data_IF_990207149115
#
_entry.id   IF_990207149115
#
_cell.length_a   1.000
_cell.length_b   1.000
_cell.length_c   1.000
_cell.angle_alpha   90.00
_cell.angle_beta   90.00
_cell.angle_gamma   90.00
#
_symmetry.space_group_name_H-M   'P 1'
#
loop_
_entity.id
_entity.type
_entity.pdbx_description
1 polymer ?
#
# COMPACT_ATOMS: atom_id res chain seq x y z
N UNK A 1 11.31 30.41 -3.27
CA UNK A 1 13.09 30.70 -3.08
C UNK A 1 13.24 29.63 -3.26
N UNK A 2 14.81 28.86 -3.67
CA UNK A 2 15.11 28.56 -3.12
C UNK A 2 15.10 27.83 -1.53
N UNK A 3 14.45 26.36 -1.33
CA UNK A 3 14.87 26.13 0.15
C UNK A 3 15.42 25.01 0.46
N UNK A 4 16.43 25.02 1.42
CA UNK A 4 17.36 23.56 1.65
C UNK A 4 16.67 22.65 1.71
N UNK A 5 16.60 21.38 1.27
CA UNK A 5 16.02 19.83 1.48
C UNK A 5 17.04 19.04 2.50
N UNK A 6 16.86 19.26 3.58
CA UNK A 6 17.61 18.19 4.23
C UNK A 6 17.45 16.55 4.19
N UNK A 7 16.76 16.12 3.42
CA UNK A 7 16.61 14.92 3.49
C UNK A 7 16.89 14.66 1.66
N UNK A 8 16.82 15.50 0.88
CA UNK A 8 17.76 15.32 -0.50
C UNK A 8 18.75 15.86 -0.52
N UNK A 9 19.14 16.89 0.30
CA UNK A 9 20.66 17.64 0.36
C UNK A 9 20.71 18.54 -0.52
N UNK A 10 19.57 18.88 -1.30
CA UNK A 10 19.94 19.88 -2.73
C UNK A 10 18.78 21.00 -1.76
N UNK A 11 18.78 21.90 -2.91
CA UNK A 11 17.50 23.05 -2.64
C UNK A 11 16.66 23.16 -3.46
N UNK A 12 15.28 22.80 -3.00
CA UNK A 12 14.15 22.96 -3.43
C UNK A 12 13.84 24.34 -4.28
N UNK A 13 13.26 23.96 -5.73
CA UNK A 13 12.36 25.28 -5.86
C UNK A 13 11.29 25.83 -5.11
N UNK A 14 10.89 26.62 -4.39
CA UNK A 14 9.85 26.82 -3.71
C UNK A 14 9.10 28.03 -4.84
N UNK A 15 8.26 27.30 -5.30
CA UNK A 15 7.00 28.57 -6.11
C UNK A 15 7.12 29.57 -5.58
N UNK A 16 7.74 30.45 -5.88
CA UNK A 16 7.21 32.19 -5.35
C UNK A 16 5.73 32.78 -5.35
N UNK A 17 5.31 34.12 -5.31
CA UNK A 17 4.46 34.72 -5.70
C UNK A 17 4.52 35.48 -6.82
N UNK A 18 5.38 34.79 -7.97
CA UNK A 18 6.13 35.15 -9.28
C UNK A 18 6.19 33.55 -10.03
N UNK A 19 5.43 32.93 -9.05
CA UNK A 19 5.36 31.49 -10.06
C UNK A 19 3.81 31.18 -9.25
N UNK A 20 2.48 31.34 -9.98
CA UNK A 20 1.26 31.45 -9.75
C UNK A 20 0.29 30.74 -10.55
N UNK A 21 0.08 29.52 -10.58
CA UNK A 21 -0.72 28.56 -11.05
C UNK A 21 -2.06 29.75 -11.46
N UNK A 22 -2.27 30.01 -13.44
CA UNK A 22 -3.26 30.84 -13.75
C UNK A 22 -4.49 30.06 -13.05
N UNK A 23 -5.45 29.80 -12.52
CA UNK A 23 -6.32 28.97 -12.51
C UNK A 23 -7.78 29.66 -14.13
N UNK A 24 -7.47 28.92 -14.67
CA UNK A 24 -8.25 28.68 -15.65
C UNK A 24 -9.75 27.95 -15.42
N UNK A 25 -10.63 28.57 -15.87
CA UNK A 25 -11.98 28.58 -15.88
C UNK A 25 -12.38 27.97 -17.54
N UNK A 26 -12.01 26.69 -17.82
CA UNK A 26 -12.46 26.10 -18.74
C UNK A 26 -13.99 25.32 -19.22
N UNK A 27 -13.95 25.62 -20.57
CA UNK A 27 -15.61 25.78 -21.06
C UNK A 27 -16.32 23.83 -21.20
N UNK A 28 -14.86 22.91 -20.74
CA UNK A 28 -15.08 21.77 -21.34
C UNK A 28 -14.35 20.88 -20.27
N UNK A 29 -14.39 19.96 -19.54
CA UNK A 29 -13.28 18.99 -18.91
C UNK A 29 -12.14 18.61 -19.96
N UNK A 30 -10.83 18.29 -19.79
CA UNK A 30 -9.88 17.87 -20.36
C UNK A 30 -9.68 16.35 -20.11
N UNK A 31 -10.27 15.32 -21.17
CA UNK A 31 -10.49 14.26 -20.73
C UNK A 31 -9.45 13.07 -21.26
N UNK A 32 -8.64 14.04 -21.77
CA UNK A 32 -7.07 12.76 -22.02
C UNK A 32 -7.64 11.66 -23.27
N UNK A 33 -8.10 12.44 -23.99
CA UNK A 33 -8.92 11.12 -25.39
C UNK A 33 -7.60 10.60 -25.92
N UNK A 34 -6.00 11.15 -26.07
CA UNK A 34 -5.34 10.77 -26.57
C UNK A 34 -4.37 9.41 -25.58
N UNK A 35 -4.89 9.43 -24.21
CA UNK A 35 -4.28 8.44 -23.53
C UNK A 35 -5.55 7.63 -22.97
N UNK A 36 -6.27 8.10 -23.13
CA UNK A 36 -7.69 7.53 -22.26
C UNK A 36 -8.87 7.14 -23.66
N UNK A 37 -8.62 6.97 -24.90
CA UNK A 37 -9.84 6.71 -26.01
C UNK A 37 -10.65 5.69 -25.37
N UNK A 38 -11.97 5.88 -25.78
CA UNK A 38 -12.97 4.78 -25.57
C UNK A 38 -13.36 3.56 -25.78
N UNK A 39 -12.16 3.54 -27.41
CA UNK A 39 -12.42 2.15 -27.89
C UNK A 39 -10.99 1.43 -28.37
N UNK A 40 -10.24 1.84 -27.53
CA UNK A 40 -9.14 1.15 -27.83
C UNK A 40 -8.72 1.00 -26.51
N UNK A 41 -7.36 0.32 -26.17
CA UNK A 41 -6.63 0.28 -25.11
C UNK A 41 -6.14 1.40 -24.43
N UNK A 42 -5.87 2.03 -23.39
CA UNK A 42 -5.14 3.04 -23.18
C UNK A 42 -3.86 2.86 -23.41
N UNK A 43 -3.40 3.93 -23.75
CA UNK A 43 -1.96 3.99 -24.39
C UNK A 43 -0.81 4.80 -23.22
N UNK A 44 -0.01 4.84 -23.29
CA UNK A 44 1.63 5.00 -22.26
C UNK A 44 2.12 6.27 -22.88
N UNK A 45 1.89 7.63 -22.50
CA UNK A 45 2.99 8.25 -22.81
C UNK A 45 4.18 8.53 -21.67
N UNK A 46 5.29 8.60 -22.64
CA UNK A 46 6.66 8.21 -22.52
C UNK A 46 7.36 10.09 -22.48
N UNK A 47 7.21 10.30 -20.97
CA UNK A 47 7.97 11.68 -21.35
C UNK A 47 9.58 11.88 -21.30
N UNK A 48 9.98 10.52 -21.29
CA UNK A 48 11.58 10.44 -21.62
C UNK A 48 12.66 11.06 -20.27
N UNK A 49 11.45 11.08 -19.20
CA UNK A 49 12.49 12.22 -18.01
C UNK A 49 13.11 11.22 -17.24
N UNK A 50 14.41 11.09 -16.53
CA UNK A 50 14.44 10.44 -15.62
C UNK A 50 14.55 11.15 -13.81
N UNK A 51 13.74 10.68 -13.26
CA UNK A 51 13.09 10.83 -11.84
C UNK A 51 14.36 10.43 -11.15
N UNK A 52 14.40 11.68 -10.48
CA UNK A 52 16.08 11.24 -8.86
C UNK A 52 15.14 10.32 -8.31
N UNK A 53 15.91 8.71 -8.01
CA UNK A 53 15.39 7.96 -6.77
C UNK A 53 15.14 8.89 -5.31
N UNK A 54 14.17 8.42 -5.47
CA UNK A 54 14.10 9.68 -3.72
C UNK A 54 13.02 8.20 -2.73
N UNK A 55 13.84 7.59 -2.20
CA UNK A 55 13.62 6.65 -1.19
C UNK A 55 12.82 7.12 0.23
N UNK A 56 12.10 6.28 0.42
CA UNK A 56 11.37 6.90 2.14
C UNK A 56 12.57 6.88 2.94
N UNK A 57 12.07 8.03 3.96
CA UNK A 57 13.32 7.54 5.02
C UNK A 57 12.79 6.88 6.50
N UNK A 58 11.66 6.06 6.26
CA UNK A 58 11.56 4.53 6.68
C UNK A 58 11.07 3.63 5.72
N UNK A 59 11.58 2.95 5.83
CA UNK A 59 11.34 1.30 4.86
C UNK A 59 10.31 0.66 5.75
N UNK A 60 9.36 0.10 5.63
CA UNK A 60 8.58 -0.94 5.84
C UNK A 60 7.90 -1.88 5.32
N UNK A 61 7.57 -3.76 5.51
CA UNK A 61 7.19 -4.20 4.32
C UNK A 61 5.19 -4.32 5.14
N UNK A 62 4.70 -4.55 4.31
CA UNK A 62 3.09 -5.38 4.74
C UNK A 62 3.23 -6.07 4.28
N UNK A 63 2.52 -7.18 4.34
CA UNK A 63 2.63 -8.65 3.99
C UNK A 63 1.53 -9.07 3.86
N UNK A 64 1.13 -9.65 2.54
CA UNK A 64 0.04 -10.39 2.03
C UNK A 64 -0.63 -11.62 2.30
N UNK A 65 0.73 -12.52 2.71
CA UNK A 65 0.28 -13.91 2.46
C UNK A 65 -1.04 -14.59 2.97
N UNK A 66 -1.46 -14.33 4.12
CA UNK A 66 -2.73 -14.72 4.31
C UNK A 66 -4.16 -13.94 3.51
N UNK A 67 -3.90 -13.38 2.54
CA UNK A 67 -4.80 -13.02 1.66
C UNK A 67 -4.22 -13.37 0.07
N UNK A 68 -3.57 -12.62 -0.23
CA UNK A 68 -3.21 -12.75 -1.85
C UNK A 68 -2.25 -14.06 -1.49
N UNK A 69 -1.51 -14.10 -0.84
CA UNK A 69 -0.28 -15.54 -0.97
C UNK A 69 -1.40 -16.77 -0.56
N UNK A 70 -2.35 -17.14 0.03
CA UNK A 70 -3.54 -18.07 -0.01
C UNK A 70 -4.19 -18.47 -0.94
N UNK A 71 -4.33 -17.29 -1.80
CA UNK A 71 -5.11 -16.94 -3.19
C UNK A 71 -4.38 -18.46 -4.25
N UNK A 72 -3.52 -18.28 -4.27
CA UNK A 72 -2.36 -19.09 -5.04
C UNK A 72 -2.41 -20.38 -4.85
N UNK A 73 -2.42 -21.07 -3.95
CA UNK A 73 -2.32 -22.55 -3.42
C UNK A 73 -3.48 -22.97 -2.51
N UNK A 74 -3.22 -23.95 -2.14
CA UNK A 74 -4.81 -24.97 -1.70
C UNK A 74 -4.39 -24.18 0.42
N UNK A 75 -5.67 -23.83 0.63
CA UNK A 75 -5.61 -23.38 1.87
C UNK A 75 -5.43 -23.57 3.31
N UNK A 76 -4.39 -22.97 3.55
CA UNK A 76 -4.13 -23.45 4.84
C UNK A 76 -4.89 -23.68 6.13
N UNK A 77 -4.31 -24.15 7.10
CA UNK A 77 -4.83 -24.79 8.09
C UNK A 77 -4.38 -23.88 9.17
N UNK A 78 -5.76 -23.70 10.14
CA UNK A 78 -5.32 -22.64 11.17
C UNK A 78 -3.64 -22.64 12.28
N UNK A 79 -3.71 -23.84 11.86
CA UNK A 79 -2.13 -24.21 12.93
C UNK A 79 -0.83 -23.81 12.18
N UNK A 80 -1.21 -24.02 10.79
CA UNK A 80 -0.12 -23.23 9.61
C UNK A 80 0.04 -21.81 9.35
N UNK A 81 -1.39 -21.03 9.08
CA UNK A 81 -1.37 -19.53 9.74
C UNK A 81 -0.42 -19.41 10.83
N UNK A 82 -0.89 -19.95 12.03
CA UNK A 82 0.04 -19.63 13.34
C UNK A 82 1.30 -19.70 13.16
N UNK A 83 1.70 -20.94 12.64
CA UNK A 83 3.53 -20.76 12.22
C UNK A 83 3.73 -20.25 11.08
N UNK A 84 3.52 -19.46 10.13
CA UNK A 84 3.59 -18.32 9.93
C UNK A 84 3.95 -17.07 10.44
N UNK A 85 2.81 -16.68 10.65
CA UNK A 85 2.39 -15.26 11.68
C UNK A 85 3.78 -15.35 12.71
N UNK A 86 3.56 -16.47 13.47
CA UNK A 86 5.27 -16.57 14.32
C UNK A 86 6.30 -16.54 13.86
N UNK A 87 6.49 -16.81 12.28
CA UNK A 87 7.93 -16.51 11.31
C UNK A 87 7.81 -15.02 11.33
N UNK A 88 6.53 -14.81 10.65
CA UNK A 88 6.52 -13.08 10.19
C UNK A 88 6.48 -12.17 11.52
N UNK A 89 6.66 -12.28 12.74
CA UNK A 89 6.32 -11.97 13.56
C UNK A 89 8.23 -11.69 14.24
N UNK A 90 8.64 -12.91 14.42
CA UNK A 90 9.91 -13.07 14.31
C UNK A 90 11.06 -12.39 13.37
N UNK A 91 10.82 -12.07 11.80
CA UNK A 91 11.22 -11.44 10.86
C UNK A 91 11.27 -9.98 11.19
N UNK A 92 9.62 -9.60 11.68
CA UNK A 92 9.69 -8.42 11.76
C UNK A 92 10.18 -7.88 12.72
N UNK A 93 10.80 -8.43 14.29
CA UNK A 93 11.72 -8.05 14.97
C UNK A 93 11.25 -6.63 16.09
N UNK A 94 12.35 -6.06 16.52
CA UNK A 94 11.13 -4.98 17.78
C UNK A 94 11.27 -3.81 16.96
N UNK A 95 11.38 -3.36 15.34
CA UNK A 95 11.42 -2.21 14.57
C UNK A 95 10.51 -2.21 14.15
N UNK A 96 9.82 -3.25 13.72
CA UNK A 96 8.79 -3.82 12.87
C UNK A 96 8.78 -3.71 11.70
N UNK A 97 9.66 -4.19 10.81
CA UNK A 97 9.86 -3.98 9.52
C UNK A 97 8.84 -4.57 9.00
N UNK A 98 8.25 -5.60 9.14
CA UNK A 98 6.72 -6.09 8.59
C UNK A 98 5.97 -5.65 9.62
N UNK A 99 5.21 -4.52 9.09
CA UNK A 99 4.41 -3.68 9.90
C UNK A 99 3.26 -4.47 10.17
N UNK A 100 2.84 -4.96 8.97
CA UNK A 100 1.32 -5.47 8.87
C UNK A 100 1.41 -6.66 8.12
N UNK A 101 0.30 -7.06 8.34
CA UNK A 101 -0.30 -8.20 7.08
C UNK A 101 -1.71 -9.17 7.59
N UNK A 102 -1.81 -9.01 6.19
CA UNK A 102 -3.58 -9.22 5.72
C UNK A 102 -3.83 -10.41 5.86
N UNK A 103 -4.90 -10.41 6.44
CA UNK A 103 -6.46 -11.30 6.31
C UNK A 103 -7.24 -11.48 5.70
N UNK A 104 -7.58 -12.64 5.08
CA UNK A 104 -9.09 -12.81 4.37
C UNK A 104 -9.92 -13.18 5.24
N UNK A 105 -11.34 -12.16 5.83
CA UNK A 105 -11.98 -12.30 7.02
C UNK A 105 -13.33 -12.99 7.02
N UNK A 106 -13.42 -14.26 5.44
CA UNK A 106 -14.95 -14.47 4.64
C UNK A 106 -15.12 -16.04 5.33
N UNK A 107 -14.08 -16.91 5.78
CA UNK A 107 -14.31 -18.26 6.36
C UNK A 107 -14.15 -18.08 7.99
N UNK A 108 -15.27 -18.86 8.55
CA UNK A 108 -15.34 -19.32 10.28
C UNK A 108 -13.23 -19.60 10.53
N UNK A 109 -13.15 -20.07 9.75
CA UNK A 109 -11.75 -20.92 9.83
C UNK A 109 -10.83 -19.64 9.44
N UNK A 110 -10.76 -18.73 8.95
CA UNK A 110 -9.85 -17.53 8.94
C UNK A 110 -10.10 -16.85 9.99
N UNK A 111 -11.01 -16.46 10.24
CA UNK A 111 -11.64 -15.76 11.28
C UNK A 111 -10.89 -16.19 13.04
N UNK A 112 -11.03 -17.74 13.15
CA UNK A 112 -10.74 -18.48 14.15
C UNK A 112 -9.07 -18.21 13.86
N UNK A 113 -8.16 -18.35 13.08
CA UNK A 113 -7.13 -18.30 12.87
C UNK A 113 -6.59 -16.82 12.85
N UNK A 114 -7.03 -15.73 12.94
CA UNK A 114 -7.22 -14.23 13.06
C UNK A 114 -7.03 -14.21 14.45
N UNK A 115 -8.10 -14.25 15.36
CA UNK A 115 -8.48 -14.70 16.41
C UNK A 115 -7.38 -15.50 17.82
N UNK A 116 -6.64 -16.34 16.84
CA UNK A 116 -5.86 -17.00 17.87
C UNK A 116 -4.27 -16.34 17.62
N UNK A 117 -4.06 -15.91 16.33
CA UNK A 117 -3.30 -14.80 16.24
C UNK A 117 -2.89 -13.33 17.10
N UNK A 118 -4.24 -12.66 17.22
CA UNK A 118 -4.16 -11.41 18.51
C UNK A 118 -3.81 -12.29 19.65
N UNK A 119 -4.27 -13.85 20.19
CA UNK A 119 -3.86 -13.68 21.26
C UNK A 119 -2.40 -14.24 21.32
N UNK A 120 -1.77 -13.85 20.63
CA UNK A 120 -0.05 -14.13 20.60
C UNK A 120 0.85 -12.86 21.24
N UNK A 121 -0.01 -11.86 21.12
CA UNK A 121 0.03 -10.09 21.82
C UNK A 121 1.34 -9.88 21.38
N UNK A 122 1.85 -10.32 20.31
CA UNK A 122 3.05 -9.35 19.97
C UNK A 122 2.05 -8.09 19.10
N UNK A 123 3.63 -7.50 19.30
CA UNK A 123 3.81 -5.92 18.65
C UNK A 123 3.69 -5.91 17.09
N UNK A 124 4.09 -6.71 16.49
CA UNK A 124 3.96 -6.69 14.86
C UNK A 124 4.15 -8.03 14.69
N UNK A 125 3.73 -8.62 13.24
CA UNK A 125 3.08 -7.64 12.47
C UNK A 125 1.44 -7.02 12.90
N UNK A 126 1.42 -6.22 13.32
CA UNK A 126 -0.28 -5.79 13.00
C UNK A 126 -1.13 -6.45 11.85
N UNK A 127 -2.55 -7.10 13.06
CA UNK A 127 -3.51 -7.73 11.72
C UNK A 127 -4.53 -7.28 10.98
N UNK A 128 -4.19 -6.85 10.04
CA UNK A 128 -5.12 -6.51 9.03
C UNK A 128 -6.32 -6.78 8.44
N UNK A 129 -7.19 -6.56 8.07
CA UNK A 129 -8.60 -7.39 7.07
C UNK A 129 -9.14 -6.86 5.91
N UNK A 130 -8.55 -7.73 4.85
CA UNK A 130 -9.16 -7.61 3.68
C UNK A 130 -10.59 -7.14 3.26
N UNK A 131 -11.81 -5.92 3.10
CA UNK A 131 -12.55 -6.21 2.95
C UNK A 131 -12.80 -5.62 1.31
N UNK A 132 -14.09 -6.61 0.99
CA UNK A 132 -14.61 -5.47 -0.48
C UNK A 132 -15.62 -3.91 0.10
N UNK A 133 -15.74 -3.51 -1.02
CA UNK A 133 -16.72 -2.22 -0.87
C UNK A 133 -17.73 -2.64 -1.18
N UNK A 134 -18.46 -3.27 0.07
CA UNK A 134 -19.92 -4.22 0.48
C UNK A 134 -20.10 -3.58 2.13
N UNK A 135 -21.25 -3.17 2.68
CA UNK A 135 -21.39 -2.39 3.74
C UNK A 135 -21.53 -3.96 5.03
N UNK A 136 -21.66 -4.96 4.81
CA UNK A 136 -21.43 -6.11 5.19
C UNK A 136 -20.38 -6.65 5.64
N UNK A 137 -19.49 -5.88 4.77
CA UNK A 137 -17.95 -6.64 5.48
C UNK A 137 -17.34 -5.87 6.12
N UNK A 138 -18.06 -4.93 6.68
CA UNK A 138 -17.61 -4.01 8.17
C UNK A 138 -17.92 -4.36 9.35
N UNK A 139 -18.89 -5.62 9.53
CA UNK A 139 -19.72 -6.04 10.46
C UNK A 139 -18.51 -7.39 11.19
#
# INVERSE_FOLDING_TARGET
>A
MARWNPAKKVLDHEHTRFWQYDLKNISEPNLQRDVFPYEEVCRIDFDHKFIPIDPADELWITDTTFRDGQQARPPYSVEQILQIFDFLSRLSGPRGVIRQTEFFLYSDRDKEAVRRCQERDVPYPEITGWIRAHPRDLE
#
